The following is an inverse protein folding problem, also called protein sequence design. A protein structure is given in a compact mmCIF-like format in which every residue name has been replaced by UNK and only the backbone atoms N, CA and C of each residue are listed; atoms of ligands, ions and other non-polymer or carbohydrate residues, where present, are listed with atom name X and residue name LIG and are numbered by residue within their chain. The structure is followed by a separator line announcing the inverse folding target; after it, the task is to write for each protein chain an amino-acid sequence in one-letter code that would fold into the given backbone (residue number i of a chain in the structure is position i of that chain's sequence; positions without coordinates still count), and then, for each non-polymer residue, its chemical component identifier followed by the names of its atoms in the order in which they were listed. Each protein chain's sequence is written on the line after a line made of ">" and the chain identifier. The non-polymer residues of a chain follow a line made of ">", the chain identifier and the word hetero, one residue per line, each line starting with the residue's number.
data_IF_726815759746
#
_entry.id   IF_726815759746
#
_cell.length_a   1.000
_cell.length_b   1.000
_cell.length_c   1.000
_cell.angle_alpha   90.00
_cell.angle_beta   90.00
_cell.angle_gamma   90.00
#
_symmetry.space_group_name_H-M   'P 1'
#
loop_
_entity.id
_entity.type
_entity.pdbx_description
1 polymer ?
#
# COMPACT_ATOMS: atom_id res chain seq x y z
N UNK A 1 1.92 2.42 -4.60
CA UNK A 1 1.92 3.01 -3.27
C UNK A 1 3.16 4.37 -3.94
N UNK A 2 4.65 3.90 -4.10
CA UNK A 2 5.37 5.20 -4.67
C UNK A 2 4.80 5.78 -5.99
N UNK A 3 4.96 4.74 -6.92
CA UNK A 3 4.56 5.89 -8.03
C UNK A 3 3.01 6.00 -8.39
N UNK A 4 1.97 5.77 -7.33
CA UNK A 4 0.70 6.64 -7.42
C UNK A 4 1.18 7.73 -6.16
N UNK A 5 1.57 8.17 -5.70
CA UNK A 5 1.97 9.08 -4.61
C UNK A 5 2.54 10.32 -5.41
N UNK A 6 3.54 10.13 -6.27
CA UNK A 6 3.83 10.75 -7.50
C UNK A 6 3.18 11.20 -8.58
N UNK A 7 2.81 10.39 -9.21
CA UNK A 7 1.54 10.72 -10.57
C UNK A 7 0.32 11.27 -10.04
N UNK A 8 -0.20 10.66 -8.55
CA UNK A 8 -1.75 11.11 -8.98
C UNK A 8 -1.88 11.90 -7.40
N UNK A 9 -2.81 12.80 -8.07
CA UNK A 9 -2.81 14.25 -7.05
C UNK A 9 -3.99 13.27 -5.40
N UNK A 10 -4.70 12.61 -5.75
CA UNK A 10 -5.22 12.05 -4.44
C UNK A 10 -4.33 10.24 -4.56
N UNK A 11 -3.91 10.43 -3.55
CA UNK A 11 -3.59 9.06 -3.01
C UNK A 11 -3.40 8.33 -2.25
N UNK A 12 -3.35 7.08 -1.09
CA UNK A 12 -3.65 6.85 -0.15
C UNK A 12 -2.26 6.75 0.79
N UNK A 13 -2.62 7.46 2.20
CA UNK A 13 -1.17 7.23 2.83
C UNK A 13 -0.96 5.73 3.05
N UNK A 14 -0.10 6.04 3.96
CA UNK A 14 0.92 4.65 4.59
C UNK A 14 0.06 3.96 5.16
N UNK A 15 -0.64 4.64 6.33
CA UNK A 15 -1.04 3.93 7.24
C UNK A 15 -2.64 3.01 6.44
N UNK A 16 -3.32 4.15 5.28
CA UNK A 16 -4.02 3.53 4.48
C UNK A 16 -3.58 2.24 3.91
N UNK A 17 -2.31 2.55 2.88
CA UNK A 17 -1.77 0.94 2.48
C UNK A 17 -1.14 -0.32 3.47
N UNK A 18 -1.23 -0.07 4.85
CA UNK A 18 -0.98 -0.59 5.32
C UNK A 18 -2.20 -1.67 5.96
N UNK A 19 -3.23 -1.13 5.62
CA UNK A 19 -4.95 -1.58 5.63
C UNK A 19 -4.91 -2.74 4.47
N UNK A 20 -4.85 -2.45 2.98
CA UNK A 20 -4.50 -2.98 2.02
C UNK A 20 -3.72 -4.45 1.95
N UNK A 21 -2.77 -3.81 2.89
CA UNK A 21 -1.82 -5.07 2.96
C UNK A 21 -2.26 -6.46 3.67
N UNK A 22 -3.71 -6.10 4.53
CA UNK A 22 -4.12 -7.03 5.46
C UNK A 22 -3.18 -8.00 6.50
N UNK A 23 -2.37 -6.91 7.01
CA UNK A 23 -1.88 -7.59 7.95
C UNK A 23 -0.67 -8.22 7.55
N UNK A 24 -0.51 -8.39 6.19
CA UNK A 24 1.00 -8.59 5.82
C UNK A 24 2.38 -8.06 5.98
N UNK A 25 2.12 -6.55 6.23
CA UNK A 25 3.08 -5.45 6.21
C UNK A 25 2.36 -4.94 7.28
N UNK A 26 3.08 -4.42 8.52
CA UNK A 26 2.85 -3.45 9.59
C UNK A 26 3.38 -2.32 8.85
N UNK A 27 2.74 -0.73 9.32
CA UNK A 27 3.34 0.44 9.09
C UNK A 27 4.58 0.75 9.00
N UNK A 28 5.25 0.28 9.90
CA UNK A 28 6.89 0.46 10.33
C UNK A 28 7.82 0.26 8.97
N UNK A 29 6.90 -1.13 8.85
CA UNK A 29 8.16 -2.11 7.37
C UNK A 29 7.66 -0.94 6.02
N UNK A 30 6.01 -0.51 5.99
CA UNK A 30 5.88 0.19 4.87
C UNK A 30 6.54 1.35 4.71
N UNK A 31 6.88 2.24 6.08
CA UNK A 31 7.23 3.63 6.29
C UNK A 31 9.09 3.43 5.67
N UNK A 32 9.75 2.34 5.65
CA UNK A 32 10.96 1.92 5.91
C UNK A 32 10.98 1.73 4.49
N UNK A 33 10.50 1.04 3.48
CA UNK A 33 10.39 0.75 2.39
C UNK A 33 10.36 1.93 1.74
N UNK A 34 9.36 2.48 1.63
CA UNK A 34 9.44 3.89 1.38
C UNK A 34 10.72 4.78 0.80
N UNK A 35 11.09 4.98 2.44
CA UNK A 35 12.02 5.79 2.79
C UNK A 35 13.53 4.99 2.34
N UNK A 36 13.96 4.07 2.06
CA UNK A 36 14.87 3.51 1.26
C UNK A 36 14.18 3.64 0.03
N UNK A 37 13.16 3.17 -1.01
CA UNK A 37 12.92 3.51 -2.17
C UNK A 37 13.72 4.85 -2.61
N UNK A 38 13.21 6.35 -1.97
CA UNK A 38 13.40 7.49 -1.70
C UNK A 38 14.92 7.72 -1.74
N UNK A 39 15.41 6.96 -0.77
CA UNK A 39 17.56 6.72 -0.32
C UNK A 39 18.16 6.42 -1.78
N UNK A 40 17.27 5.32 -2.30
CA UNK A 40 18.11 4.61 -3.86
C UNK A 40 17.81 5.38 -4.70
N UNK A 41 16.95 6.13 -5.02
CA UNK A 41 16.67 6.75 -6.28
C UNK A 41 17.04 8.81 -5.48
N UNK A 42 18.04 8.38 -4.63
CA UNK A 42 18.34 10.14 -4.68
C UNK A 42 17.02 11.20 -4.24
N UNK A 43 15.84 10.67 -4.15
CA UNK A 43 14.95 11.56 -4.67
C UNK A 43 13.94 11.84 -5.88
N UNK A 44 14.74 11.44 -6.91
CA UNK A 44 14.48 11.98 -8.38
C UNK A 44 13.54 10.68 -8.89
N UNK A 45 12.17 11.18 -8.35
CA UNK A 45 11.18 10.71 -8.24
C UNK A 45 10.08 10.96 -10.05
N UNK A 46 10.53 11.96 -10.53
CA UNK A 46 10.07 13.14 -11.80
C UNK A 46 10.43 12.14 -12.97
N UNK A 47 9.20 11.34 -13.30
CA UNK A 47 9.41 10.58 -14.64
C UNK A 47 9.02 11.52 -15.76
N UNK A 48 9.43 12.10 -16.39
CA UNK A 48 9.55 13.32 -18.37
C UNK A 48 8.16 11.89 -18.64
N UNK A 49 7.17 13.05 -19.14
CA UNK A 49 6.45 12.61 -20.08
C UNK A 49 6.95 12.04 -21.22
N UNK A 50 7.54 12.08 -22.29
CA UNK A 50 8.78 10.96 -22.98
C UNK A 50 9.02 10.23 -22.44
N UNK A 51 9.71 9.68 -21.61
CA UNK A 51 10.06 8.79 -21.04
C UNK A 51 8.50 7.85 -20.66
N UNK A 52 7.78 8.19 -20.08
CA UNK A 52 6.82 7.51 -20.08
C UNK A 52 5.98 7.04 -21.36
N UNK A 53 5.90 8.01 -22.41
CA UNK A 53 5.07 7.28 -23.63
C UNK A 53 5.72 6.53 -24.37
N UNK A 54 7.34 6.67 -24.14
CA UNK A 54 8.14 5.52 -24.76
C UNK A 54 8.01 4.06 -24.38
N UNK A 55 8.20 4.51 -23.17
CA UNK A 55 7.51 3.38 -22.01
C UNK A 55 5.94 2.36 -22.62
N UNK A 56 5.21 2.99 -22.35
CA UNK A 56 3.70 2.56 -22.46
C UNK A 56 4.02 1.92 -23.59
N UNK A 57 4.07 2.99 -25.54
CA UNK A 57 4.62 1.95 -26.45
C UNK A 57 5.39 0.53 -26.67
N UNK A 58 6.14 0.58 -25.36
CA UNK A 58 7.26 -0.73 -25.83
C UNK A 58 6.34 -1.82 -25.00
N UNK A 59 5.63 -1.05 -23.59
CA UNK A 59 4.60 -2.47 -23.46
C UNK A 59 3.79 -2.66 -23.81
N UNK A 60 2.58 -1.78 -24.79
CA UNK A 60 1.43 -2.37 -25.79
C UNK A 60 2.03 -3.15 -26.91
N UNK A 61 3.90 -3.44 -27.76
CA UNK A 61 3.87 -3.76 -28.32
C UNK A 61 4.36 -5.28 -27.50
N UNK A 62 5.25 -5.33 -26.39
CA UNK A 62 5.45 -6.67 -25.84
C UNK A 62 4.55 -7.65 -25.49
N UNK A 63 3.75 -7.06 -25.18
CA UNK A 63 2.18 -7.56 -24.19
C UNK A 63 1.21 -8.04 -24.98
N UNK A 64 1.08 -8.06 -26.55
CA UNK A 64 0.55 -8.35 -27.54
C UNK A 64 0.02 -9.71 -27.40
N UNK A 65 0.89 -10.78 -27.14
CA UNK A 65 1.09 -12.26 -27.12
C UNK A 65 1.21 -12.76 -26.27
N UNK A 66 0.95 -12.50 -24.83
CA UNK A 66 1.17 -13.70 -23.68
C UNK A 66 0.21 -13.33 -23.12
N UNK A 67 -0.59 -14.30 -22.80
CA UNK A 67 -1.71 -13.94 -21.78
C UNK A 67 -0.40 -14.06 -20.51
N UNK A 68 -0.57 -12.70 -19.87
CA UNK A 68 0.21 -12.70 -18.94
C UNK A 68 -0.43 -13.35 -17.72
N UNK A 69 0.00 -14.85 -17.21
CA UNK A 69 -0.86 -15.64 -15.94
C UNK A 69 -0.39 -14.54 -14.89
N UNK A 70 -1.72 -14.31 -14.61
CA UNK A 70 -1.55 -13.05 -13.52
C UNK A 70 -1.79 -14.15 -12.37
N UNK A 71 -1.59 -15.15 -11.83
CA UNK A 71 -1.28 -16.28 -11.08
C UNK A 71 -0.17 -16.02 -10.74
N UNK A 72 0.29 -14.61 -10.01
CA UNK A 72 1.25 -14.35 -9.10
C UNK A 72 0.64 -14.77 -8.01
N UNK A 73 0.25 -15.99 -7.16
CA UNK A 73 0.34 -16.61 -5.99
C UNK A 73 0.79 -15.81 -5.16
N UNK A 74 0.19 -15.01 -4.89
CA UNK A 74 0.48 -14.61 -3.34
C UNK A 74 -0.31 -15.06 -2.35
N UNK A 75 0.68 -16.76 -1.86
CA UNK A 75 -0.14 -17.43 -1.18
C UNK A 75 -0.10 -16.28 0.05
N UNK A 76 -0.87 -15.61 0.55
CA UNK A 76 -1.76 -15.14 1.33
C UNK A 76 -1.30 -16.06 2.47
N UNK A 77 -0.89 -15.98 3.53
CA UNK A 77 -0.51 -16.65 4.70
C UNK A 77 -2.19 -16.32 5.28
N UNK A 78 -2.66 -17.47 5.48
CA UNK A 78 -3.82 -17.48 6.47
C UNK A 78 -4.01 -16.54 7.45
N UNK A 79 -5.18 -15.77 8.15
CA UNK A 79 -5.26 -14.49 8.61
C UNK A 79 -4.93 -14.93 9.99
N UNK A 80 -4.53 -14.56 11.25
CA UNK A 80 -4.33 -15.60 12.49
C UNK A 80 -5.91 -14.63 12.88
N UNK A 81 -6.64 -15.31 13.40
CA UNK A 81 -7.73 -14.68 14.14
C UNK A 81 -7.56 -13.70 15.33
N UNK A 82 -7.77 -12.80 14.61
CA UNK A 82 -8.23 -11.44 15.30
C UNK A 82 -9.07 -11.41 16.72
N UNK A 83 -8.35 -11.67 17.80
CA UNK A 83 -9.05 -11.55 18.58
C UNK A 83 -9.66 -10.40 18.83
N UNK A 84 -11.19 -10.55 18.82
CA UNK A 84 -12.15 -9.33 19.09
C UNK A 84 -12.01 -9.07 20.70
N UNK A 85 -11.00 -8.75 21.23
CA UNK A 85 -11.28 -7.79 22.68
C UNK A 85 -11.32 -6.38 22.44
N UNK A 86 -12.35 -6.16 22.15
CA UNK A 86 -13.49 -4.52 22.36
C UNK A 86 -12.72 -3.86 23.58
N UNK A 87 -12.77 -2.55 22.72
CA UNK A 87 -12.30 -1.58 23.38
C UNK A 87 -13.60 -1.28 24.57
N UNK A 88 -13.28 -0.38 25.68
CA UNK A 88 -14.90 0.11 26.22
C UNK A 88 -14.05 1.11 26.51
N UNK A 89 -14.31 2.10 25.44
CA UNK A 89 -14.33 3.92 25.75
C UNK A 89 -15.64 3.95 25.21
N UNK A 90 -16.95 4.48 26.32
CA UNK A 90 -17.94 5.22 26.03
C UNK A 90 -18.71 5.36 27.64
N UNK A 91 -18.81 6.53 27.81
CA UNK A 91 -19.21 6.97 29.39
C UNK A 91 -20.68 5.74 29.35
N UNK A 92 -21.11 5.78 30.56
CA UNK A 92 -22.80 6.27 31.13
C UNK A 92 -22.54 6.25 32.58
N UNK A 93 -22.74 7.70 33.03
CA UNK A 93 -23.08 8.14 34.86
C UNK A 93 -23.81 7.22 35.68
N UNK A 94 -23.66 6.64 37.16
CA UNK A 94 -24.60 6.33 37.73
C UNK A 94 -24.20 6.74 38.90
N UNK A 95 -25.16 7.33 39.49
CA UNK A 95 -24.82 8.12 41.22
C UNK A 95 -24.69 7.38 42.34
N UNK A 96 -23.76 7.59 43.20
CA UNK A 96 -23.51 6.68 44.69
C UNK A 96 -24.61 7.49 45.26
N UNK A 97 -24.99 6.37 46.11
CA UNK A 97 -25.51 6.38 47.57
C UNK A 97 -24.88 5.25 48.36
N UNK A 98 -24.12 5.98 49.53
CA UNK A 98 -24.13 5.27 50.93
C UNK A 98 -23.08 6.28 51.49
#
# INVERSE_FOLDING_TARGET
>A
MIASKVICDDTYSNKSWSIVSQGMFALREINQMEQEMHSYLDWQLNIKANARLEFEQKVRRDVKGTAFDLTYNIALPARPPHNARASPLGLARNVDPR
#
